data_IF_763872778639
#
_entry.id   IF_763872778639
#
_cell.length_a   1.000
_cell.length_b   1.000
_cell.length_c   1.000
_cell.angle_alpha   90.00
_cell.angle_beta   90.00
_cell.angle_gamma   90.00
#
_symmetry.space_group_name_H-M   'P 1'
#
loop_
_entity.id
_entity.type
_entity.pdbx_description
1 polymer ?
#
# COMPACT_ATOMS: atom_id res chain seq x y z
N UNK A 1 14.93 -18.49 44.91
CA UNK A 1 14.81 -18.18 43.81
C UNK A 1 13.74 -18.48 43.10
N UNK A 2 12.70 -18.31 42.71
CA UNK A 2 11.41 -18.52 42.33
C UNK A 2 11.46 -17.84 40.86
N UNK A 3 12.16 -19.05 39.67
CA UNK A 3 11.58 -18.54 38.03
C UNK A 3 10.23 -19.03 38.20
N UNK A 4 9.92 -18.51 37.51
CA UNK A 4 8.11 -18.27 36.66
C UNK A 4 8.61 -18.44 35.08
N UNK A 5 8.82 -19.60 34.58
CA UNK A 5 8.50 -19.53 32.89
C UNK A 5 7.36 -18.89 32.33
N UNK A 6 7.37 -17.99 31.79
CA UNK A 6 5.79 -17.26 31.30
C UNK A 6 5.69 -18.04 29.80
N UNK A 7 6.41 -18.93 28.83
CA UNK A 7 6.10 -19.06 28.14
C UNK A 7 6.75 -20.46 27.84
N UNK A 8 5.66 -21.45 27.55
CA UNK A 8 6.07 -23.00 27.33
C UNK A 8 6.61 -23.18 26.21
N UNK A 9 7.35 -24.03 26.20
CA UNK A 9 8.36 -24.46 25.30
C UNK A 9 7.80 -25.13 23.97
N UNK A 10 6.48 -25.48 23.87
CA UNK A 10 5.43 -25.72 22.95
C UNK A 10 5.32 -24.25 22.05
N UNK A 11 4.29 -23.62 23.15
CA UNK A 11 4.30 -22.26 22.02
C UNK A 11 5.47 -21.76 21.37
N UNK A 12 6.73 -21.48 22.38
CA UNK A 12 8.27 -21.13 21.18
C UNK A 12 8.65 -21.73 20.38
N UNK A 13 7.96 -23.24 19.94
CA UNK A 13 8.43 -24.26 19.24
C UNK A 13 7.50 -23.49 18.06
N UNK A 14 6.42 -23.45 18.30
CA UNK A 14 4.94 -23.24 17.67
C UNK A 14 5.31 -21.73 16.92
N UNK A 15 5.84 -20.64 17.24
CA UNK A 15 6.31 -19.40 16.94
C UNK A 15 7.06 -19.83 16.13
N UNK A 16 8.69 -19.95 16.38
CA UNK A 16 9.79 -19.89 15.80
C UNK A 16 9.34 -20.99 13.96
N UNK A 17 8.41 -22.10 13.99
CA UNK A 17 8.28 -22.58 12.95
C UNK A 17 7.11 -22.13 11.91
N UNK A 18 6.20 -20.77 12.56
CA UNK A 18 5.29 -19.84 12.24
C UNK A 18 6.16 -19.09 11.13
N UNK A 19 7.12 -18.42 11.80
CA UNK A 19 8.12 -17.34 11.20
C UNK A 19 9.19 -18.05 10.52
N UNK A 20 9.20 -19.58 10.36
CA UNK A 20 9.95 -19.84 9.22
C UNK A 20 8.96 -20.11 8.15
N UNK A 21 7.61 -20.55 8.30
CA UNK A 21 6.77 -20.50 7.54
C UNK A 21 6.82 -20.11 6.75
N UNK A 22 6.53 -18.50 7.36
CA UNK A 22 6.32 -16.59 6.53
C UNK A 22 7.53 -16.32 5.80
N UNK A 23 8.69 -16.63 6.32
CA UNK A 23 9.96 -16.00 5.86
C UNK A 23 9.92 -17.26 4.61
N UNK A 24 9.74 -18.70 4.53
CA UNK A 24 10.11 -19.57 3.56
C UNK A 24 9.26 -18.98 2.25
N UNK A 25 7.74 -18.88 2.78
CA UNK A 25 6.96 -18.29 1.80
C UNK A 25 7.53 -17.25 0.70
N UNK A 26 8.09 -16.13 1.54
CA UNK A 26 8.68 -14.88 0.82
C UNK A 26 9.63 -15.15 0.11
N UNK A 27 10.57 -16.18 0.51
CA UNK A 27 11.50 -16.68 -0.13
C UNK A 27 11.29 -17.78 -1.17
N UNK A 28 10.73 -18.01 -1.49
CA UNK A 28 10.12 -18.79 -3.08
C UNK A 28 9.79 -18.02 -4.25
N UNK A 29 9.74 -17.13 -3.98
CA UNK A 29 9.77 -15.72 -5.03
C UNK A 29 11.39 -15.08 -5.24
N UNK A 30 11.60 -14.56 -6.21
CA UNK A 30 13.31 -13.66 -6.14
C UNK A 30 12.58 -12.45 -5.54
N UNK A 31 12.08 -11.42 -6.79
CA UNK A 31 11.54 -10.41 -5.78
C UNK A 31 9.96 -9.78 -7.18
N UNK A 32 9.32 -8.64 -6.77
CA UNK A 32 8.84 -7.91 -7.69
C UNK A 32 9.11 -7.28 -8.99
N UNK A 33 8.76 -7.38 -10.02
CA UNK A 33 9.04 -6.75 -11.03
C UNK A 33 9.59 -5.27 -10.91
N UNK A 34 10.32 -4.82 -11.65
CA UNK A 34 10.73 -3.77 -12.10
C UNK A 34 10.44 -3.53 -13.34
N UNK A 35 9.94 -2.92 -14.07
CA UNK A 35 9.32 -2.42 -14.93
C UNK A 35 9.82 -0.40 -16.26
N UNK A 36 10.51 -0.86 -17.35
CA UNK A 36 10.71 0.50 -17.32
C UNK A 36 9.36 1.38 -18.14
N UNK A 37 9.16 2.28 -18.06
CA UNK A 37 8.00 2.80 -18.34
C UNK A 37 8.45 3.54 -19.85
N UNK A 38 7.87 3.49 -20.70
CA UNK A 38 8.56 3.90 -22.29
C UNK A 38 8.22 5.40 -22.32
N UNK A 39 9.30 5.89 -21.77
CA UNK A 39 9.83 7.42 -22.20
C UNK A 39 10.62 7.32 -23.31
N UNK A 40 10.79 9.20 -24.00
CA UNK A 40 11.42 9.17 -24.88
C UNK A 40 12.99 9.34 -24.39
N UNK A 41 14.02 8.45 -24.77
CA UNK A 41 15.64 8.39 -24.42
C UNK A 41 16.47 9.78 -24.39
N UNK A 42 15.58 10.56 -25.18
CA UNK A 42 16.33 12.01 -25.18
C UNK A 42 15.72 12.74 -24.22
N UNK A 43 15.09 12.54 -23.51
CA UNK A 43 14.64 13.52 -21.78
C UNK A 43 15.62 13.31 -21.39
N UNK A 44 16.11 12.26 -21.02
CA UNK A 44 17.52 12.27 -20.09
C UNK A 44 16.73 11.66 -18.89
N UNK A 45 15.74 11.26 -18.75
CA UNK A 45 14.94 11.31 -17.67
C UNK A 45 14.38 9.77 -17.63
N UNK A 46 13.86 8.60 -16.83
CA UNK A 46 13.71 7.71 -16.45
C UNK A 46 12.75 6.91 -15.65
N UNK A 47 11.83 6.54 -16.29
CA UNK A 47 10.58 6.31 -15.27
C UNK A 47 10.31 4.72 -15.08
N UNK A 48 10.15 4.23 -14.00
CA UNK A 48 9.99 2.68 -13.47
C UNK A 48 9.02 2.74 -12.33
N UNK A 49 8.48 1.58 -12.85
CA UNK A 49 7.42 1.21 -11.75
C UNK A 49 7.38 -0.50 -11.34
N UNK A 50 7.41 -0.47 -10.36
CA UNK A 50 7.78 -1.34 -9.01
C UNK A 50 6.57 -2.27 -9.12
N UNK A 51 6.62 -3.54 -9.63
CA UNK A 51 5.36 -4.04 -9.37
C UNK A 51 4.93 -4.93 -8.31
N UNK A 52 3.95 -3.81 -7.63
CA UNK A 52 3.43 -5.07 -5.83
C UNK A 52 2.03 -5.82 -6.48
N UNK A 53 1.95 -5.96 -7.61
CA UNK A 53 0.86 -6.49 -7.96
C UNK A 53 0.66 -8.21 -7.99
N UNK A 54 1.92 -8.56 -8.48
CA UNK A 54 2.16 -10.09 -8.70
C UNK A 54 2.22 -10.46 -7.63
N UNK A 55 2.49 -10.32 -6.56
CA UNK A 55 1.95 -10.88 -5.67
C UNK A 55 0.94 -11.76 -5.29
N UNK A 56 0.87 -12.74 -4.45
CA UNK A 56 -0.22 -14.09 -3.99
C UNK A 56 -1.26 -13.37 -3.97
N UNK A 57 -1.44 -12.18 -3.44
CA UNK A 57 -2.99 -11.20 -2.83
C UNK A 57 -3.12 -10.56 -4.01
N UNK A 58 -2.33 -9.78 -5.15
CA UNK A 58 -2.26 -9.02 -5.82
C UNK A 58 -2.18 -7.69 -5.66
N UNK A 59 -1.66 -7.57 -4.92
CA UNK A 59 -1.29 -6.23 -4.04
C UNK A 59 -0.32 -6.00 -3.24
N UNK A 60 0.57 -4.79 -3.06
CA UNK A 60 1.41 -4.61 -2.05
C UNK A 60 1.17 -4.72 -0.48
N UNK A 61 -0.32 -4.53 -0.55
CA UNK A 61 -0.56 -4.91 1.42
C UNK A 61 -0.21 -6.05 1.40
N UNK A 62 0.27 -7.25 0.51
CA UNK A 62 1.31 -8.41 0.89
C UNK A 62 2.24 -8.44 2.01
N UNK A 63 3.09 -7.44 1.67
CA UNK A 63 4.29 -6.84 2.30
C UNK A 63 3.86 -6.80 3.70
N UNK A 64 2.64 -5.75 3.94
CA UNK A 64 2.25 -5.21 5.12
C UNK A 64 2.13 -6.20 5.94
N UNK A 65 1.14 -7.13 5.50
CA UNK A 65 0.48 -8.68 5.90
C UNK A 65 1.55 -8.99 6.67
N UNK A 66 2.49 -9.52 5.96
CA UNK A 66 4.07 -10.35 6.41
C UNK A 66 4.61 -9.66 7.46
N UNK A 67 4.61 -8.45 7.45
CA UNK A 67 5.36 -7.69 8.03
C UNK A 67 4.77 -7.55 9.76
N UNK A 68 3.32 -7.21 9.19
CA UNK A 68 2.76 -7.81 10.32
C UNK A 68 2.27 -8.89 11.55
N UNK A 69 2.20 -10.07 10.39
CA UNK A 69 2.60 -11.01 11.34
C UNK A 69 3.72 -11.52 11.49
N UNK A 70 4.95 -11.31 11.27
CA UNK A 70 6.33 -11.43 11.93
C UNK A 70 6.37 -10.56 13.08
N UNK A 71 5.95 -8.99 13.35
CA UNK A 71 6.08 -8.16 13.87
C UNK A 71 5.14 -9.40 15.28
N UNK A 72 3.63 -9.12 15.01
CA UNK A 72 3.00 -9.97 16.28
C UNK A 72 3.90 -11.54 16.84
N UNK A 73 4.01 -12.21 15.79
CA UNK A 73 4.61 -13.68 16.29
C UNK A 73 5.87 -13.61 17.23
N UNK A 74 6.64 -12.15 16.54
CA UNK A 74 7.85 -11.55 17.51
C UNK A 74 7.87 -11.14 18.51
N UNK A 75 6.86 -10.64 18.89
CA UNK A 75 6.03 -10.01 20.23
C UNK A 75 5.57 -10.64 20.89
N UNK A 76 4.76 -11.94 20.91
CA UNK A 76 4.38 -13.22 21.23
C UNK A 76 2.61 -12.55 21.40
N UNK A 77 2.32 -11.99 20.51
CA UNK A 77 0.88 -11.46 20.22
C UNK A 77 0.02 -12.86 19.41
N UNK A 78 1.04 -13.11 18.87
CA UNK A 78 0.01 -14.72 18.49
C UNK A 78 0.85 -15.80 18.63
N UNK A 79 -0.19 -16.76 18.83
CA UNK A 79 0.45 -18.02 19.21
C UNK A 79 -0.51 -19.16 18.66
N UNK A 80 -0.29 -20.24 18.90
CA UNK A 80 -0.87 -21.43 18.30
C UNK A 80 -2.24 -21.54 17.69
N UNK A 81 -3.38 -20.69 18.98
CA UNK A 81 -5.04 -20.61 18.26
C UNK A 81 -5.19 -18.93 18.36
N UNK A 82 -4.46 -18.21 17.94
CA UNK A 82 -5.04 -16.94 18.19
C UNK A 82 -5.92 -16.23 16.91
N UNK A 83 -6.90 -15.70 17.28
CA UNK A 83 -7.82 -15.31 15.86
C UNK A 83 -7.24 -14.19 15.80
N UNK A 84 -7.12 -14.00 14.28
CA UNK A 84 -6.71 -12.79 13.64
C UNK A 84 -7.59 -12.04 13.94
N UNK A 85 -8.00 -10.70 14.14
CA UNK A 85 -8.63 -9.25 13.78
C UNK A 85 -7.78 -8.37 12.97
N UNK A 86 -8.83 -7.89 11.87
CA UNK A 86 -8.21 -6.94 11.18
C UNK A 86 -9.59 -5.72 10.91
N UNK A 87 -9.24 -4.40 10.86
CA UNK A 87 -10.45 -3.33 10.69
C UNK A 87 -10.24 -3.01 8.84
N UNK A 88 -10.78 -4.32 8.13
CA UNK A 88 -10.47 -3.69 6.84
C UNK A 88 -11.65 -4.40 5.76
N UNK A 89 -12.16 -3.93 4.86
CA UNK A 89 -12.78 -4.79 3.23
C UNK A 89 -11.85 -4.79 2.55
N UNK A 90 -10.34 -4.34 2.24
CA UNK A 90 -9.96 -3.98 1.37
C UNK A 90 -8.52 -5.04 1.42
N UNK A 91 -7.79 -4.75 0.71
CA UNK A 91 -6.46 -5.91 0.15
C UNK A 91 -5.65 -5.78 1.36
N UNK A 92 -6.01 -5.02 2.42
CA UNK A 92 -5.01 -5.82 3.54
C UNK A 92 -6.17 -7.10 4.09
N UNK A 93 -7.13 -6.74 4.64
CA UNK A 93 -7.95 -8.22 4.79
C UNK A 93 -7.59 -9.29 4.03
N UNK A 94 -7.55 -9.43 2.37
CA UNK A 94 -6.95 -10.41 1.65
C UNK A 94 -5.68 -10.87 1.52
N UNK A 95 -4.80 -10.10 2.41
CA UNK A 95 -3.66 -10.80 2.55
C UNK A 95 -3.32 -10.78 3.93
N UNK A 96 -3.99 -10.76 5.02
CA UNK A 96 -4.22 -11.15 6.55
C UNK A 96 -4.81 -12.57 6.35
N UNK A 97 -5.36 -12.96 5.50
CA UNK A 97 -6.33 -13.91 5.54
C UNK A 97 -5.31 -14.81 4.96
N UNK A 98 -5.04 -14.56 4.04
CA UNK A 98 -3.81 -15.22 3.25
C UNK A 98 -2.23 -15.65 4.28
N UNK A 99 -2.42 -14.98 5.41
CA UNK A 99 -1.45 -15.45 5.80
C UNK A 99 -2.16 -16.10 7.00
N UNK A 100 -3.07 -15.48 7.92
CA UNK A 100 -3.64 -16.67 9.08
C UNK A 100 -3.90 -17.82 8.21
N UNK A 101 -4.55 -18.18 7.08
CA UNK A 101 -4.73 -19.42 6.37
C UNK A 101 -3.47 -20.42 6.03
N UNK A 102 -2.17 -19.70 6.10
CA UNK A 102 -0.89 -20.36 5.67
C UNK A 102 -0.25 -21.04 7.27
N UNK A 103 -0.75 -20.42 8.58
CA UNK A 103 -0.14 -20.63 9.90
C UNK A 103 -1.44 -21.37 10.23
N UNK A 104 -2.35 -22.02 9.43
CA UNK A 104 -3.69 -22.29 10.34
C UNK A 104 -4.40 -21.88 11.19
N UNK A 105 -4.42 -20.30 10.97
CA UNK A 105 -5.13 -19.44 12.25
C UNK A 105 -6.29 -18.93 11.69
N UNK A 106 -7.34 -19.07 12.48
CA UNK A 106 -8.39 -18.17 12.61
C UNK A 106 -8.78 -16.81 11.74
N UNK A 107 -9.30 -16.38 10.98
CA UNK A 107 -9.25 -14.54 10.66
C UNK A 107 -10.58 -14.19 10.39
N UNK A 108 -10.48 -13.11 10.70
CA UNK A 108 -11.98 -12.23 11.21
C UNK A 108 -11.81 -10.37 10.54
N UNK A 109 -12.38 -10.23 9.33
CA UNK A 109 -12.15 -9.00 8.74
C UNK A 109 -13.27 -8.46 9.45
N UNK A 110 -13.74 -7.82 9.87
CA UNK A 110 -14.31 -6.39 10.57
C UNK A 110 -14.58 -5.22 9.21
N UNK A 111 -15.53 -4.89 8.82
CA UNK A 111 -15.72 -4.03 7.86
C UNK A 111 -17.35 -3.41 7.55
N UNK A 112 -17.93 -2.27 6.61
CA UNK A 112 -18.70 -1.85 6.73
C UNK A 112 -19.98 -3.31 6.12
N UNK A 113 -21.33 -3.09 6.68
CA UNK A 113 -22.39 -3.98 5.86
C UNK A 113 -22.36 -3.65 4.34
N UNK A 114 -22.07 -2.27 3.81
CA UNK A 114 -22.03 -1.84 2.49
C UNK A 114 -21.24 -2.34 1.88
N UNK A 115 -20.22 -2.98 2.38
CA UNK A 115 -18.94 -4.01 1.87
C UNK A 115 -19.53 -4.85 0.43
N UNK A 116 -19.20 -4.83 -0.52
CA UNK A 116 -19.46 -5.85 -1.62
C UNK A 116 -19.42 -7.31 -1.38
N UNK A 117 -20.11 -8.24 -2.10
CA UNK A 117 -19.95 -9.21 -1.77
C UNK A 117 -18.79 -9.95 -2.92
N UNK A 118 -18.20 -8.85 -3.77
CA UNK A 118 -16.81 -9.87 -4.10
C UNK A 118 -15.21 -9.58 -3.24
N UNK A 119 -15.51 -8.20 -2.52
CA UNK A 119 -14.79 -8.11 -1.37
C UNK A 119 -14.46 -8.98 -0.18
N UNK A 120 -15.71 -9.82 -0.03
CA UNK A 120 -16.09 -10.95 1.38
C UNK A 120 -15.32 -11.90 0.19
N UNK A 121 -15.73 -12.29 -0.80
CA UNK A 121 -15.32 -13.34 -1.73
C UNK A 121 -14.11 -13.43 -1.12
N UNK A 122 -13.05 -12.89 -1.70
CA UNK A 122 -11.85 -12.58 -2.43
C UNK A 122 -10.91 -12.79 -0.48
N UNK A 123 -11.66 -12.40 0.86
CA UNK A 123 -11.46 -12.77 2.06
C UNK A 123 -11.40 -14.24 2.04
N UNK A 124 -12.77 -14.85 1.96
CA UNK A 124 -13.49 -16.24 2.18
C UNK A 124 -12.76 -16.97 1.27
N UNK A 125 -12.06 -16.80 -0.04
CA UNK A 125 -11.51 -17.65 -0.36
C UNK A 125 -10.17 -18.38 -0.19
N UNK A 126 -9.69 -17.30 1.03
CA UNK A 126 -8.47 -17.69 2.10
C UNK A 126 -8.38 -18.30 3.29
N UNK A 127 -9.81 -18.57 3.15
CA UNK A 127 -10.50 -18.67 4.65
C UNK A 127 -11.01 -18.07 5.69
N UNK A 128 -10.65 -16.59 5.79
CA UNK A 128 -11.17 -15.79 6.17
C UNK A 128 -12.87 -15.50 6.61
N UNK A 129 -12.81 -15.03 7.54
CA UNK A 129 -14.38 -14.63 8.01
C UNK A 129 -14.92 -13.24 8.01
N UNK A 130 -15.72 -12.33 7.01
CA UNK A 130 -16.19 -11.63 7.14
C UNK A 130 -17.50 -11.40 8.02
N UNK A 131 -16.95 -9.98 8.96
CA UNK A 131 -17.83 -9.68 9.69
C UNK A 131 -18.04 -8.09 9.71
N UNK A 132 -19.64 -8.38 9.24
CA UNK A 132 -20.42 -6.94 8.52
C UNK A 132 -20.90 -6.11 9.94
N UNK A 133 -20.68 -4.98 10.00
CA UNK A 133 -21.24 -3.60 11.00
C UNK A 133 -22.10 -2.50 10.29
N UNK A 134 -22.64 -2.61 11.03
CA UNK A 134 -24.16 -1.84 9.91
C UNK A 134 -23.87 -0.17 10.47
N UNK A 135 -22.76 0.28 11.50
CA UNK A 135 -21.78 1.34 11.56
C UNK A 135 -20.84 1.28 11.42
N UNK A 136 -20.28 2.32 10.19
CA UNK A 136 -19.00 2.13 9.71
C UNK A 136 -17.74 2.65 10.98
N UNK A 137 -18.58 4.00 11.41
CA UNK A 137 -18.01 4.57 13.16
C UNK A 137 -17.42 3.15 14.00
N UNK A 138 -18.31 2.07 14.19
CA UNK A 138 -17.77 1.12 14.88
C UNK A 138 -17.05 0.13 14.62
N UNK A 139 -16.73 0.13 13.78
CA UNK A 139 -15.70 -1.10 13.07
C UNK A 139 -14.36 -0.99 13.96
N UNK A 140 -13.71 0.08 14.55
CA UNK A 140 -12.60 -0.25 15.23
C UNK A 140 -13.19 -0.88 16.78
N UNK A 141 -13.71 -0.20 17.58
CA UNK A 141 -14.60 -0.97 18.81
C UNK A 141 -14.82 -2.10 18.53
N UNK A 142 -15.53 -3.14 17.56
CA UNK A 142 -16.00 -3.69 17.51
C UNK A 142 -14.73 -4.86 17.30
N UNK A 143 -13.63 -4.61 16.38
CA UNK A 143 -12.78 -5.17 15.71
C UNK A 143 -11.90 -5.57 17.28
N UNK A 144 -11.61 -4.51 18.30
CA UNK A 144 -11.22 -4.57 19.15
C UNK A 144 -12.21 -5.78 20.42
N UNK A 145 -13.27 -5.51 20.31
CA UNK A 145 -14.61 -6.69 21.17
C UNK A 145 -14.15 -7.74 20.60
N UNK A 146 -14.04 -8.24 19.72
CA UNK A 146 -13.74 -9.81 18.85
C UNK A 146 -12.64 -10.11 19.56
N UNK A 147 -11.53 -9.27 19.34
CA UNK A 147 -10.14 -9.63 19.78
C UNK A 147 -10.43 -10.18 21.06
N UNK A 148 -10.58 -9.41 21.70
CA UNK A 148 -10.98 -9.89 23.31
C UNK A 148 -12.03 -10.66 23.43
N UNK A 149 -12.97 -11.24 23.13
CA UNK A 149 -13.95 -12.32 23.19
C UNK A 149 -13.35 -13.51 22.84
N UNK A 150 -12.65 -13.98 21.37
CA UNK A 150 -11.95 -14.65 21.00
C UNK A 150 -10.71 -14.86 21.48
N UNK A 151 -9.98 -14.10 22.31
CA UNK A 151 -8.24 -14.55 22.81
C UNK A 151 -7.95 -14.15 21.60
N UNK A 152 -8.10 -13.21 20.84
CA UNK A 152 -7.02 -13.36 19.60
C UNK A 152 -6.18 -11.89 19.60
N UNK A 153 -6.01 -10.95 18.71
CA UNK A 153 -5.10 -10.04 18.01
C UNK A 153 -6.07 -9.35 17.50
N UNK A 154 -5.92 -7.47 17.57
CA UNK A 154 -6.19 -7.03 16.59
C UNK A 154 -5.07 -6.67 15.61
N UNK A 155 -4.72 -6.54 14.49
CA UNK A 155 -3.70 -6.29 14.08
C UNK A 155 -3.11 -4.88 13.80
N UNK A 156 -4.51 -3.81 13.94
CA UNK A 156 -4.41 -2.42 13.42
C UNK A 156 -3.26 -2.00 12.88
N UNK A 157 -3.53 -2.62 11.66
CA UNK A 157 -2.81 -1.80 9.87
C UNK A 157 -2.19 0.20 10.41
N UNK A 158 -2.89 0.56 10.61
CA UNK A 158 -2.69 1.72 10.87
C UNK A 158 -1.72 2.42 11.97
N UNK A 159 -1.71 1.68 13.04
CA UNK A 159 -1.12 2.08 13.88
C UNK A 159 0.03 1.10 14.33
N UNK A 160 0.39 0.52 13.32
CA UNK A 160 1.44 -0.84 13.25
C UNK A 160 2.24 -0.93 12.09
N UNK A 161 1.63 -0.10 10.91
CA UNK A 161 2.18 -0.37 9.75
C UNK A 161 3.89 0.25 9.50
N UNK A 162 3.67 1.15 10.15
CA UNK A 162 5.12 1.96 10.01
C UNK A 162 6.19 1.08 11.14
N UNK A 163 5.80 0.92 12.39
CA UNK A 163 6.50 -0.08 13.19
C UNK A 163 7.16 -1.53 12.83
N UNK A 164 5.91 -2.65 12.36
CA UNK A 164 6.08 -3.64 11.55
C UNK A 164 6.86 -4.23 10.83
N UNK A 165 7.47 -3.35 10.00
CA UNK A 165 8.13 -2.59 8.55
C UNK A 165 9.07 -2.67 9.68
N UNK A 166 10.51 -3.77 8.59
CA UNK A 166 11.90 -3.41 9.16
C UNK A 166 12.78 -2.67 8.16
N UNK A 167 12.59 -1.30 7.94
CA UNK A 167 12.50 0.04 7.20
C UNK A 167 14.44 -0.16 7.08
N UNK A 168 15.22 -0.89 7.60
CA UNK A 168 16.72 -0.76 7.76
C UNK A 168 17.29 -1.57 6.84
N UNK A 169 16.51 -3.02 6.80
CA UNK A 169 16.96 -3.78 5.41
C UNK A 169 15.81 -4.83 5.81
N UNK A 170 15.81 -6.13 5.56
CA UNK A 170 15.43 -7.36 5.45
C UNK A 170 14.27 -7.57 3.85
N UNK A 171 15.00 -6.70 3.11
CA UNK A 171 14.03 -7.35 1.62
C UNK A 171 12.48 -6.22 2.01
N UNK A 172 12.96 -4.96 2.46
CA UNK A 172 11.41 -4.23 2.57
C UNK A 172 11.32 -3.55 0.66
N UNK A 173 10.50 -2.98 1.06
CA UNK A 173 10.04 -2.30 -0.80
C UNK A 173 11.36 -1.30 -0.89
N UNK A 174 12.01 -0.49 -0.33
CA UNK A 174 12.77 0.26 -0.08
C UNK A 174 14.30 -0.12 -0.38
N UNK A 175 14.19 -0.97 -0.34
CA UNK A 175 16.03 -2.26 -0.08
C UNK A 175 15.92 -2.85 -1.62
N UNK A 176 14.35 -3.75 -2.01
CA UNK A 176 14.07 -4.17 -3.60
C UNK A 176 14.39 -3.14 -4.10
N UNK A 177 13.65 -1.73 -4.30
CA UNK A 177 14.09 -0.81 -5.18
C UNK A 177 15.60 -0.51 -5.29
N UNK A 178 15.87 -0.44 -4.60
CA UNK A 178 17.42 0.15 -4.76
C UNK A 178 18.46 -0.85 -5.15
N UNK A 179 18.33 -2.11 -4.82
CA UNK A 179 18.50 -3.24 -5.14
C UNK A 179 18.49 -3.53 -6.55
N UNK A 180 17.47 -3.55 -6.79
CA UNK A 180 16.97 -3.79 -8.63
C UNK A 180 17.49 -2.54 -9.51
N UNK A 181 17.12 -0.77 -9.11
CA UNK A 181 17.78 0.44 -9.69
C UNK A 181 19.55 -0.05 -9.80
N UNK A 182 20.37 -0.82 -9.16
CA UNK A 182 21.47 -0.65 -9.10
C UNK A 182 22.32 -0.85 -10.48
N UNK A 183 21.56 -1.21 -11.10
CA UNK A 183 21.81 -1.64 -12.60
C UNK A 183 21.15 -0.82 -13.77
N UNK A 184 20.62 0.15 -13.22
CA UNK A 184 19.89 1.25 -14.55
C UNK A 184 20.61 2.55 -14.58
N UNK A 185 20.66 3.13 -15.65
CA UNK A 185 21.38 4.49 -15.98
C UNK A 185 21.83 5.24 -14.93
N UNK A 186 20.00 5.54 -14.09
CA UNK A 186 20.45 6.31 -12.92
C UNK A 186 20.25 5.58 -11.60
N UNK A 187 20.97 4.95 -11.01
CA UNK A 187 20.66 3.77 -10.27
C UNK A 187 20.22 4.59 -8.61
N UNK A 188 20.48 5.77 -8.52
CA UNK A 188 20.33 6.16 -7.06
C UNK A 188 18.68 7.29 -7.95
N UNK A 189 17.21 6.99 -7.70
CA UNK A 189 16.34 7.81 -8.49
C UNK A 189 16.46 9.05 -7.90
N UNK A 190 16.18 10.04 -8.27
CA UNK A 190 15.92 11.42 -8.08
C UNK A 190 14.51 11.97 -7.11
N UNK A 191 13.63 10.99 -7.68
CA UNK A 191 12.70 10.69 -6.74
C UNK A 191 11.33 9.06 -7.06
N UNK A 192 11.04 8.99 -5.32
CA UNK A 192 10.28 7.70 -5.07
C UNK A 192 9.06 8.19 -5.01
N UNK A 193 7.92 7.75 -6.15
CA UNK A 193 6.61 8.45 -5.84
C UNK A 193 5.28 7.44 -5.18
N UNK A 194 4.71 7.82 -4.02
CA UNK A 194 3.82 6.57 -3.34
C UNK A 194 2.60 6.95 -3.27
N UNK A 195 1.95 6.71 -3.08
CA UNK A 195 0.75 6.79 -2.17
C UNK A 195 0.77 6.64 -0.75
N UNK A 196 -0.45 7.38 -0.15
CA UNK A 196 -0.60 6.85 1.26
C UNK A 196 -1.41 6.70 1.53
N UNK A 197 -2.26 5.22 2.11
CA UNK A 197 -3.41 4.78 2.75
C UNK A 197 -3.16 4.36 4.22
N UNK A 198 -1.98 3.72 5.15
CA UNK A 198 -1.76 3.53 6.36
C UNK A 198 -0.73 4.46 6.51
N UNK A 199 0.29 5.27 5.64
CA UNK A 199 1.54 5.58 5.54
C UNK A 199 2.59 4.82 5.94
N UNK A 200 2.05 3.20 5.80
CA UNK A 200 3.83 2.24 6.13
C UNK A 200 4.89 2.51 5.41
N UNK A 201 4.25 2.29 3.98
CA UNK A 201 5.00 2.20 2.47
C UNK A 201 6.00 3.89 2.33
N UNK A 202 5.07 5.17 2.68
CA UNK A 202 6.20 5.89 2.56
C UNK A 202 7.37 6.46 3.48
N UNK A 203 6.44 5.94 5.52
CA UNK A 203 7.54 5.77 6.65
C UNK A 203 8.69 5.24 6.04
N UNK A 204 8.65 3.83 5.85
CA UNK A 204 9.30 2.74 5.52
C UNK A 204 10.49 3.34 4.21
N UNK A 205 10.18 4.15 3.09
CA UNK A 205 11.44 4.11 1.79
C UNK A 205 11.54 5.79 2.49
N UNK A 206 10.98 6.47 2.93
CA UNK A 206 11.54 8.22 3.67
C UNK A 206 12.52 7.26 4.78
N UNK A 207 12.58 6.68 5.51
CA UNK A 207 13.34 6.35 6.39
C UNK A 207 14.46 5.67 6.13
N UNK A 208 14.45 4.76 4.64
CA UNK A 208 15.36 3.90 3.92
C UNK A 208 16.43 4.95 3.64
N UNK A 209 15.91 6.08 2.90
CA UNK A 209 16.59 6.72 2.24
C UNK A 209 17.48 7.75 3.01
N UNK A 210 16.97 8.14 3.95
CA UNK A 210 17.51 8.59 5.42
C UNK A 210 18.62 7.83 6.13
N UNK A 211 17.99 6.86 6.34
CA UNK A 211 19.21 5.44 7.27
C UNK A 211 20.15 5.75 6.02
N UNK A 212 19.99 5.66 4.72
CA UNK A 212 21.43 5.09 3.66
C UNK A 212 22.05 6.50 3.17
N UNK A 213 21.72 7.49 3.40
CA UNK A 213 21.91 9.03 3.39
C UNK A 213 22.08 8.81 1.68
N UNK A 214 20.87 8.79 0.65
CA UNK A 214 20.82 8.39 -0.86
C UNK A 214 20.48 10.39 -0.88
N UNK A 215 20.26 10.93 -2.00
CA UNK A 215 20.14 11.77 -2.43
C UNK A 215 18.49 11.66 -2.50
N UNK A 216 17.90 10.63 -3.09
CA UNK A 216 16.50 10.82 -3.46
C UNK A 216 15.94 11.60 -2.56
N UNK A 217 14.62 11.75 -3.11
CA UNK A 217 13.48 12.97 -2.54
C UNK A 217 12.20 11.65 -2.54
N UNK A 218 11.65 11.69 -1.61
CA UNK A 218 10.20 11.27 -1.67
C UNK A 218 9.03 11.75 -1.47
N UNK A 219 8.22 11.54 -2.73
CA UNK A 219 7.24 12.70 -2.75
C UNK A 219 5.66 11.53 -2.69
N UNK A 220 4.79 11.83 -1.95
CA UNK A 220 3.76 11.39 -1.14
C UNK A 220 2.49 12.17 -2.20
N UNK A 221 1.67 11.07 -3.21
CA UNK A 221 0.73 11.54 -3.54
C UNK A 221 -0.66 11.38 -2.69
N UNK A 222 -1.75 11.90 -2.47
CA UNK A 222 -2.88 11.73 -1.94
C UNK A 222 -4.03 12.49 -3.39
N UNK A 223 -5.02 11.36 -2.91
CA UNK A 223 -6.36 11.78 -3.54
C UNK A 223 -7.62 12.85 -3.29
N UNK A 224 -8.18 13.42 -3.50
CA UNK A 224 -9.23 13.71 -2.71
C UNK A 224 -10.00 13.97 -1.99
N UNK A 225 -10.24 14.35 -1.11
CA UNK A 225 -11.17 14.13 0.41
C UNK A 225 -10.43 13.41 1.31
N UNK A 226 -9.03 13.27 0.83
CA UNK A 226 -7.64 12.91 2.28
C UNK A 226 -7.17 13.70 2.95
N UNK A 227 -7.30 13.71 4.38
CA UNK A 227 -6.75 14.49 5.41
C UNK A 227 -4.97 14.34 5.24
N UNK A 228 -4.56 13.39 4.71
CA UNK A 228 -2.67 13.52 4.83
C UNK A 228 -2.41 14.97 4.05
N UNK A 229 -3.30 15.41 2.89
CA UNK A 229 -2.03 16.70 2.56
C UNK A 229 -2.57 18.04 3.35
N UNK A 230 -3.86 18.50 3.97
CA UNK A 230 -4.28 19.28 4.64
C UNK A 230 -3.32 19.10 5.92
N UNK A 231 -3.52 17.77 6.62
CA UNK A 231 -2.43 17.49 7.64
C UNK A 231 -0.90 17.82 7.46
N UNK A 232 -0.24 17.41 6.29
CA UNK A 232 1.00 17.83 6.22
C UNK A 232 1.28 19.29 6.61
N UNK A 233 0.61 20.08 5.10
CA UNK A 233 0.18 21.60 4.70
C UNK A 233 0.67 22.35 6.24
N UNK A 234 -0.50 22.08 7.30
CA UNK A 234 -0.79 22.74 8.33
C UNK A 234 0.17 22.39 9.31
N UNK A 235 0.94 21.28 9.33
CA UNK A 235 1.26 20.26 10.22
C UNK A 235 0.61 19.87 11.52
N UNK A 236 -0.86 19.83 11.19
CA UNK A 236 -2.18 19.61 12.05
C UNK A 236 -2.32 17.70 11.95
N UNK A 237 -2.32 17.29 12.66
CA UNK A 237 -2.48 15.83 12.52
C UNK A 237 -4.18 15.33 12.79
N UNK A 238 -4.98 16.69 14.04
CA UNK A 238 -5.89 16.40 13.66
C UNK A 238 -7.01 16.81 12.76
N UNK A 239 -6.65 17.23 11.74
CA UNK A 239 -7.14 17.37 10.40
C UNK A 239 -8.31 16.06 10.12
N UNK A 240 -9.12 16.38 9.98
CA UNK A 240 -10.04 15.34 9.45
C UNK A 240 -10.94 15.99 7.62
N UNK A 241 -11.18 14.91 7.04
CA UNK A 241 -11.61 14.96 5.59
C UNK A 241 -13.08 13.60 5.67
N UNK A 242 -13.47 14.01 4.29
CA UNK A 242 -14.50 13.08 3.85
C UNK A 242 -14.17 11.45 3.49
N UNK A 243 -13.06 11.13 3.54
CA UNK A 243 -12.72 9.99 3.12
C UNK A 243 -12.33 9.96 1.53
N UNK A 244 -11.34 9.73 1.02
CA UNK A 244 -10.95 9.29 -0.78
C UNK A 244 -11.88 8.12 -1.51
N UNK A 245 -12.37 8.74 -2.98
CA UNK A 245 -12.87 7.74 -3.93
C UNK A 245 -11.37 7.18 -4.66
N UNK A 246 -10.50 6.83 -4.03
CA UNK A 246 -9.57 6.31 -4.90
C UNK A 246 -9.06 5.09 -3.81
N UNK A 247 -9.29 3.78 -3.93
CA UNK A 247 -9.45 2.82 -2.87
C UNK A 247 -7.77 2.22 -3.09
N UNK A 248 -7.64 1.98 -1.77
CA UNK A 248 -5.86 2.09 -0.78
C UNK A 248 -5.32 2.99 -0.67
N UNK A 249 -5.80 4.22 -1.00
CA UNK A 249 -5.02 5.24 -0.33
C UNK A 249 -5.67 6.50 -0.12
N UNK A 250 -5.26 7.82 0.69
CA UNK A 250 -6.34 8.89 1.39
C UNK A 250 -7.35 8.26 2.32
N UNK A 251 -7.43 8.97 3.11
CA UNK A 251 -7.84 8.69 4.74
C UNK A 251 -8.52 9.86 5.33
N UNK A 252 -9.94 10.14 5.83
CA UNK A 252 -10.78 10.73 6.33
C UNK A 252 -9.81 11.53 7.48
N UNK A 253 -9.04 10.85 7.94
CA UNK A 253 -8.00 11.05 9.51
C UNK A 253 -6.80 11.15 9.17
N UNK A 254 -5.55 12.01 9.57
CA UNK A 254 -4.35 11.63 9.37
C UNK A 254 -4.31 9.89 10.57
N UNK A 255 -3.72 9.30 10.00
CA UNK A 255 -3.61 7.90 10.71
C UNK A 255 -2.03 7.89 11.23
N UNK A 256 -2.05 7.09 12.53
CA UNK A 256 -0.53 6.99 13.28
C UNK A 256 0.67 6.60 12.63
N UNK A 257 0.41 5.86 10.96
CA UNK A 257 1.44 5.11 10.79
C UNK A 257 2.17 6.78 9.70
N UNK A 258 1.15 7.15 9.77
CA UNK A 258 1.77 8.36 8.38
C UNK A 258 3.05 9.54 9.18
N UNK A 259 4.10 9.37 8.60
CA UNK A 259 5.22 10.18 8.99
C UNK A 259 5.63 11.29 8.04
N UNK A 260 4.96 12.77 8.49
CA UNK A 260 5.20 14.15 7.93
C UNK A 260 6.89 13.85 7.81
N UNK A 261 7.34 13.93 8.80
CA UNK A 261 8.99 14.35 8.77
C UNK A 261 9.97 13.90 7.82
N UNK A 262 9.69 12.64 7.04
CA UNK A 262 10.53 11.72 6.44
C UNK A 262 9.56 12.19 4.69
N UNK A 263 8.64 12.99 4.65
CA UNK A 263 8.43 13.16 3.01
C UNK A 263 8.80 14.29 2.94
N UNK A 264 9.68 14.63 1.49
CA UNK A 264 9.97 15.66 1.00
C UNK A 264 9.12 16.63 0.19
N UNK A 265 8.07 16.49 -0.17
CA UNK A 265 7.05 16.64 -1.49
C UNK A 265 5.74 15.62 -1.42
N UNK A 266 4.31 16.46 -0.98
CA UNK A 266 3.07 16.31 -1.03
C UNK A 266 2.42 16.77 -2.11
N UNK A 267 2.10 15.74 -2.96
CA UNK A 267 1.08 16.44 -4.33
C UNK A 267 -0.31 15.94 -4.26
N UNK A 268 -1.10 16.75 -3.91
CA UNK A 268 -2.50 16.70 -4.40
C UNK A 268 -2.84 16.23 -5.49
N UNK A 269 -3.82 15.13 -5.99
CA UNK A 269 -3.94 14.98 -7.23
C UNK A 269 -5.54 14.39 -7.42
N UNK A 270 -6.36 15.22 -8.36
CA UNK A 270 -7.80 15.06 -8.77
C UNK A 270 -8.66 13.89 -8.68
N UNK A 271 -9.02 12.98 -7.97
CA UNK A 271 -9.86 11.89 -8.60
C UNK A 271 -9.79 11.18 -10.16
N UNK A 272 -10.52 12.43 -11.30
CA UNK A 272 -10.49 12.35 -12.77
C UNK A 272 -9.09 11.77 -13.05
N UNK A 273 -8.70 12.75 -12.81
CA UNK A 273 -6.74 13.17 -13.14
C UNK A 273 -6.06 11.44 -13.09
N UNK A 274 -6.49 11.06 -11.52
CA UNK A 274 -5.70 9.58 -10.85
C UNK A 274 -6.54 8.71 -11.90
N UNK A 275 -7.50 8.23 -12.06
CA UNK A 275 -8.27 7.25 -12.70
C UNK A 275 -8.09 7.43 -14.52
N UNK A 276 -8.15 8.82 -14.91
CA UNK A 276 -7.09 9.25 -16.15
C UNK A 276 -5.75 8.59 -16.67
N UNK A 277 -5.19 8.64 -15.49
CA UNK A 277 -3.67 8.26 -15.43
C UNK A 277 -3.67 6.97 -15.41
N UNK A 278 -4.44 5.86 -14.92
CA UNK A 278 -4.99 4.70 -14.33
C UNK A 278 -5.07 4.32 -16.14
N UNK A 279 -6.18 4.72 -16.57
CA UNK A 279 -6.28 4.15 -18.00
C UNK A 279 -5.13 4.39 -19.02
N UNK A 280 -4.49 5.67 -19.07
CA UNK A 280 -3.66 6.26 -20.06
C UNK A 280 -2.28 5.16 -19.26
N UNK A 281 -2.39 4.48 -18.19
CA UNK A 281 -0.90 3.33 -17.62
C UNK A 281 -1.27 2.58 -18.41
N UNK A 282 -2.57 2.32 -18.59
CA UNK A 282 -2.65 0.73 -18.86
C UNK A 282 -2.52 0.84 -20.68
N UNK A 283 -2.96 1.36 -21.05
CA UNK A 283 -2.78 2.37 -22.86
C UNK A 283 -1.36 2.13 -23.12
N UNK A 284 -0.70 2.38 -22.47
CA UNK A 284 0.97 2.98 -23.06
C UNK A 284 1.58 1.55 -22.35
N UNK A 285 1.61 0.61 -21.36
CA UNK A 285 2.30 -0.18 -20.87
C UNK A 285 1.56 -1.69 -20.87
N UNK A 286 0.61 -1.82 -21.29
CA UNK A 286 -0.25 -2.88 -21.54
C UNK A 286 -0.38 -3.50 -19.63
N UNK A 287 0.12 -3.21 -18.44
CA UNK A 287 0.11 -3.32 -17.10
C UNK A 287 -1.52 -3.08 -16.65
N UNK A 288 -2.18 -4.27 -15.90
CA UNK A 288 -3.35 -4.07 -16.21
C UNK A 288 -3.18 -3.30 -14.28
N UNK A 289 -3.43 -2.36 -14.11
CA UNK A 289 -3.01 -1.28 -12.90
C UNK A 289 -4.34 -0.90 -12.29
N UNK A 290 -4.37 -0.63 -10.92
CA UNK A 290 -5.47 0.09 -10.05
C UNK A 290 -5.32 1.56 -9.95
N UNK A 291 -6.34 2.41 -9.52
CA UNK A 291 -6.59 3.59 -9.30
C UNK A 291 -5.57 3.91 -8.55
N UNK A 292 -4.57 3.86 -7.51
CA UNK A 292 -3.99 4.05 -6.53
C UNK A 292 -2.75 4.43 -7.77
N UNK A 293 -2.41 3.85 -8.33
CA UNK A 293 -1.38 3.55 -9.55
C UNK A 293 -1.14 4.85 -10.41
N UNK A 294 -2.58 4.90 -10.63
CA UNK A 294 -2.78 6.22 -11.46
C UNK A 294 -2.54 7.44 -10.71
N UNK A 295 -3.00 7.36 -9.66
CA UNK A 295 -2.68 8.76 -8.27
C UNK A 295 -1.17 9.21 -8.45
N UNK A 296 -0.42 7.76 -8.53
CA UNK A 296 1.21 8.14 -8.36
C UNK A 296 1.89 8.38 -9.69
N UNK A 297 1.17 8.16 -10.82
CA UNK A 297 1.68 8.31 -11.94
C UNK A 297 0.99 9.75 -12.48
N UNK A 298 -0.11 10.18 -12.04
CA UNK A 298 -0.57 11.68 -12.77
C UNK A 298 0.80 12.52 -11.78
N UNK A 299 1.10 12.41 -11.06
CA UNK A 299 2.17 13.04 -10.39
C UNK A 299 3.80 13.13 -10.81
N UNK A 300 3.91 11.45 -11.55
CA UNK A 300 5.20 11.30 -11.99
C UNK A 300 5.66 11.89 -13.28
N UNK A 301 4.23 12.38 -14.09
CA UNK A 301 4.36 12.93 -15.24
C UNK A 301 4.65 14.59 -14.81
N UNK A 302 3.87 14.54 -13.37
CA UNK A 302 4.08 16.06 -13.55
C UNK A 302 6.06 16.82 -13.33
N UNK A 303 6.30 15.33 -12.60
CA UNK A 303 7.55 15.55 -12.05
C UNK A 303 8.85 15.44 -13.54
N UNK A 304 8.30 14.57 -14.00
CA UNK A 304 8.89 14.32 -15.50
C UNK A 304 8.84 15.53 -16.19
N UNK A 305 8.13 16.07 -16.41
CA UNK A 305 7.41 17.76 -17.05
C UNK A 305 9.02 18.31 -16.35
N UNK A 306 8.74 18.70 -14.72
CA UNK A 306 9.48 19.48 -14.18
C UNK A 306 10.86 19.31 -14.23
N UNK A 307 11.16 17.98 -14.36
CA UNK A 307 12.46 17.65 -14.53
C UNK A 307 13.43 17.96 -16.06
N UNK A 308 12.70 18.14 -16.90
CA UNK A 308 12.60 18.13 -18.47
C UNK A 308 13.01 19.71 -18.79
N UNK A 309 12.10 20.65 -17.93
CA UNK A 309 11.94 22.16 -17.98
C UNK A 309 13.02 22.52 -17.35
N UNK A 310 13.92 21.95 -15.87
CA UNK A 310 14.94 22.24 -15.63
C UNK A 310 16.17 22.14 -16.05
N UNK A 311 16.13 21.16 -17.23
CA UNK A 311 17.15 20.28 -17.78
C UNK A 311 18.15 19.06 -16.94
N UNK A 312 17.56 18.34 -15.84
CA UNK A 312 17.56 17.53 -14.85
C UNK A 312 17.42 16.63 -15.07
N UNK A 313 18.49 15.73 -15.59
CA UNK A 313 18.63 14.22 -15.35
C UNK A 313 18.32 13.31 -14.48
N UNK A 314 17.89 12.03 -14.21
CA UNK A 314 17.69 11.41 -13.78
C UNK A 314 16.23 9.77 -13.61
N UNK A 315 16.16 9.04 -12.57
CA UNK A 315 15.34 8.57 -12.88
C UNK A 315 14.14 8.62 -11.76
N UNK A 316 12.84 8.42 -12.07
CA UNK A 316 12.02 8.54 -10.73
C UNK A 316 11.30 7.13 -10.75
N UNK A 317 10.99 6.18 -9.54
CA UNK A 317 10.43 5.55 -9.53
C UNK A 317 8.79 5.35 -8.75
N UNK A 318 8.48 4.55 -9.23
CA UNK A 318 6.33 4.42 -8.90
C UNK A 318 6.30 3.07 -8.92
N UNK A 319 5.39 2.84 -8.11
CA UNK A 319 4.35 1.45 -7.57
C UNK A 319 3.37 1.00 -8.56
N UNK A 320 3.69 -0.02 -9.17
CA UNK A 320 2.08 -0.84 -9.36
C UNK A 320 1.71 -1.34 -7.97
N UNK A 321 0.70 -0.42 -7.45
CA UNK A 321 -0.15 -0.93 -5.96
C UNK A 321 -0.93 -2.03 -5.94
N UNK A 322 -1.44 -2.49 -7.13
CA UNK A 322 -2.39 -3.60 -7.38
C UNK A 322 -3.42 -3.79 -8.41
N UNK A 323 -3.92 -4.99 -8.95
CA UNK A 323 -4.31 -4.87 -10.12
C UNK A 323 -5.99 -4.06 -10.19
N UNK A 324 -5.53 -3.87 -12.25
CA UNK A 324 -7.35 -2.85 -11.85
C UNK A 324 -8.57 -4.19 -12.00
N UNK A 325 -8.45 -5.52 -12.02
CA UNK A 325 -9.67 -6.33 -12.50
C UNK A 325 -10.30 -5.78 -11.30
N UNK A 326 -9.66 -5.32 -10.22
CA UNK A 326 -11.09 -5.42 -9.02
C UNK A 326 -11.50 -3.94 -9.33
N UNK A 327 -11.88 -2.91 -10.38
CA UNK A 327 -12.12 -1.95 -10.54
C UNK A 327 -12.90 -1.68 -11.50
N UNK A 328 -13.64 -2.66 -11.88
CA UNK A 328 -14.38 -2.97 -13.24
C UNK A 328 -15.43 -2.27 -13.11
N UNK A 329 -16.49 -2.54 -11.99
CA UNK A 329 -17.79 -2.21 -11.68
C UNK A 329 -17.46 -0.41 -11.19
N UNK A 330 -16.95 -0.02 -11.16
CA UNK A 330 -16.30 1.26 -10.50
C UNK A 330 -15.36 2.42 -11.71
N UNK A 331 -14.18 2.37 -11.87
CA UNK A 331 -13.17 3.14 -12.46
C UNK A 331 -13.21 2.64 -14.04
N UNK A 332 -13.46 1.96 -14.23
CA UNK A 332 -13.77 0.84 -15.35
C UNK A 332 -15.14 1.53 -16.20
N UNK A 333 -16.01 1.44 -15.17
CA UNK A 333 -17.41 1.79 -15.67
C UNK A 333 -18.28 3.32 -15.83
N UNK A 334 -18.33 3.65 -17.08
CA UNK A 334 -18.57 4.67 -17.53
C UNK A 334 -19.83 5.31 -16.70
N UNK A 335 -20.70 4.25 -16.47
CA UNK A 335 -22.31 5.09 -15.70
C UNK A 335 -22.01 5.45 -14.00
N UNK A 336 -20.84 4.65 -13.33
CA UNK A 336 -20.34 5.01 -12.41
C UNK A 336 -19.56 6.47 -12.38
N UNK A 337 -18.77 6.13 -13.35
CA UNK A 337 -17.87 7.57 -13.23
C UNK A 337 -18.79 9.16 -13.75
N UNK A 338 -19.83 8.36 -14.43
CA UNK A 338 -21.11 9.79 -14.56
C UNK A 338 -21.90 10.04 -13.64
N UNK A 339 -22.07 8.94 -12.40
CA UNK A 339 -22.53 9.10 -11.01
C UNK A 339 -22.08 9.68 -10.15
N UNK A 340 -20.58 9.88 -10.43
CA UNK A 340 -19.45 10.27 -9.39
C UNK A 340 -19.01 12.30 -10.06
N UNK A 341 -19.76 12.77 -11.25
CA UNK A 341 -19.32 13.72 -11.84
C UNK A 341 -17.88 13.50 -12.43
N UNK A 342 -16.99 12.83 -12.53
CA UNK A 342 -15.98 12.47 -13.30
C UNK A 342 -15.72 12.56 -14.57
N UNK A 343 -15.27 13.77 -15.03
CA UNK A 343 -14.86 13.55 -16.42
C UNK A 343 -13.44 13.72 -17.00
N UNK A 344 -13.09 12.26 -17.28
CA UNK A 344 -11.74 11.83 -17.56
C UNK A 344 -11.54 12.66 -19.05
N UNK A 345 -11.76 12.55 -19.82
CA UNK A 345 -11.22 13.38 -21.30
C UNK A 345 -10.31 14.53 -21.09
N UNK A 346 -10.36 15.60 -20.36
CA UNK A 346 -9.39 16.61 -20.49
C UNK A 346 -8.22 16.35 -19.77
N UNK A 347 -8.24 15.19 -18.92
CA UNK A 347 -6.99 14.58 -17.89
C UNK A 347 -6.32 13.39 -19.18
N UNK A 348 -6.89 12.68 -19.87
CA UNK A 348 -6.38 12.01 -20.76
C UNK A 348 -5.87 12.44 -22.32
N UNK A 349 -6.39 13.40 -22.70
CA UNK A 349 -6.08 14.16 -23.62
C UNK A 349 -4.56 15.12 -23.38
N UNK A 350 -4.32 15.61 -22.26
CA UNK A 350 -3.34 15.98 -21.14
C UNK A 350 -2.03 15.10 -20.94
N UNK A 351 -2.80 13.95 -20.90
CA UNK A 351 -1.40 12.54 -20.62
C UNK A 351 -0.98 12.26 -21.75
N UNK A 352 -2.24 12.15 -23.01
CA UNK A 352 -1.39 11.57 -24.38
C UNK A 352 -0.96 12.72 -25.20
N UNK A 353 -1.23 13.65 -24.88
CA UNK A 353 -0.19 15.06 -25.76
C UNK A 353 1.65 14.94 -24.80
N UNK A 354 1.61 14.18 -23.50
CA UNK A 354 3.00 13.65 -22.99
C UNK A 354 3.74 12.97 -24.37
N UNK A 355 3.24 11.69 -24.51
CA UNK A 355 3.46 10.85 -25.59
C UNK A 355 3.15 10.47 -26.58
N UNK A 356 2.83 11.68 -27.77
CA UNK A 356 2.46 11.11 -29.10
C UNK A 356 2.77 9.90 -29.88
N UNK A 357 1.59 9.57 -30.27
CA UNK A 357 2.01 7.95 -31.04
C UNK A 357 2.77 8.30 -32.13
#
# INVERSE_FOLDING_TARGET
>A
MDSVDRHDTGTRRWVAEAIRKVEADANRSCDTHLHVFPLPSDWGVNLYLKDESVHPTGSLKHRLARSLFLYGLANGWIGPATTIVEASSGSTAVSEAYFARLLGLPFIAVMPASTSPEKCHLIEFYGGKCHLVADPGAIYDESHRLAAETGGHFMDQFTYAERATDWRGNNNIAESIYSQMSMEPHPEPAWIVVGAGTGGTSSTIGRYIRYRRHPTRLAVVDPEGSAFYPGWVSGDSSVTASGSRIEGIGRPRVEPSFLPSVIDRMIAVPDARSIAAMHWTREVTGLDVGGSTGTNMAACVDLVREMREEGRQGSIVTLVCDRGDRYKGTYDNPEWLAGQGLDLEPHLADLRALLPR
#
